data_IF_893350481088
#
_entry.id   IF_893350481088
#
_cell.length_a   1.000
_cell.length_b   1.000
_cell.length_c   1.000
_cell.angle_alpha   90.00
_cell.angle_beta   90.00
_cell.angle_gamma   90.00
#
_symmetry.space_group_name_H-M   'P 1'
#
loop_
_entity.id
_entity.type
_entity.pdbx_description
1 polymer ?
#
# COMPACT_ATOMS: atom_id res chain seq x y z
N UNK A 1 29.43 31.99 -14.36
CA UNK A 1 28.15 32.22 -14.20
C UNK A 1 27.08 31.25 -13.63
N UNK A 2 27.01 30.15 -13.46
CA UNK A 2 26.43 28.84 -12.49
C UNK A 2 26.70 29.06 -11.20
N UNK A 3 27.84 29.75 -10.64
CA UNK A 3 28.13 30.10 -9.29
C UNK A 3 27.60 30.93 -8.85
N UNK A 4 26.79 32.20 -9.22
CA UNK A 4 26.42 33.87 -9.19
C UNK A 4 25.34 33.64 -8.86
N UNK A 5 24.19 32.36 -8.99
CA UNK A 5 22.50 32.23 -8.76
C UNK A 5 22.79 30.93 -8.11
N UNK A 6 23.65 30.69 -7.17
CA UNK A 6 23.33 29.16 -6.30
C UNK A 6 22.42 28.23 -6.76
N UNK A 7 21.94 28.41 -7.93
CA UNK A 7 21.09 27.34 -9.21
C UNK A 7 21.83 25.84 -8.53
N UNK A 8 22.42 25.33 -8.00
CA UNK A 8 22.94 24.09 -7.70
C UNK A 8 22.32 24.02 -5.95
N UNK A 9 22.33 24.86 -5.19
CA UNK A 9 21.47 24.81 -4.21
C UNK A 9 20.20 24.84 -4.49
N UNK A 10 19.56 25.54 -5.47
CA UNK A 10 18.24 25.27 -6.08
C UNK A 10 17.42 23.80 -6.74
N UNK A 11 18.35 23.18 -7.09
CA UNK A 11 18.49 22.33 -7.67
C UNK A 11 18.54 20.87 -6.92
N UNK A 12 19.56 21.18 -5.78
CA UNK A 12 19.76 20.06 -4.88
C UNK A 12 18.27 20.25 -3.52
N UNK A 13 17.40 21.36 -3.68
CA UNK A 13 16.41 21.46 -2.83
C UNK A 13 15.73 20.86 -3.65
N UNK A 14 15.09 21.32 -4.46
CA UNK A 14 14.34 20.64 -5.66
C UNK A 14 13.95 19.07 -5.78
N UNK A 15 15.57 18.88 -5.93
CA UNK A 15 15.40 17.35 -5.83
C UNK A 15 14.95 16.22 -4.43
N UNK A 16 15.90 17.31 -3.18
CA UNK A 16 15.60 17.04 -2.35
C UNK A 16 13.90 16.34 -2.23
N UNK A 17 12.92 17.65 -2.74
CA UNK A 17 11.70 17.74 -2.13
C UNK A 17 10.95 16.58 -3.06
N UNK A 18 11.37 16.93 -4.81
CA UNK A 18 11.23 15.78 -5.15
C UNK A 18 10.99 13.66 -4.97
N UNK A 19 12.02 13.61 -4.10
CA UNK A 19 12.47 12.53 -3.23
C UNK A 19 11.46 12.11 -2.12
N UNK A 20 10.78 13.35 -1.57
CA UNK A 20 10.22 13.35 -0.08
C UNK A 20 8.94 13.22 -1.02
N UNK A 21 8.20 13.77 -2.12
CA UNK A 21 7.21 13.53 -2.92
C UNK A 21 6.88 12.37 -3.00
N UNK A 22 7.83 11.38 -4.00
CA UNK A 22 7.88 11.05 -4.58
C UNK A 22 7.71 9.65 -3.79
N UNK A 23 8.55 9.43 -2.36
CA UNK A 23 8.67 8.45 -0.85
C UNK A 23 7.20 9.00 -0.65
N UNK A 24 6.59 9.50 -0.59
CA UNK A 24 5.41 9.87 0.24
C UNK A 24 4.53 9.42 -1.03
N UNK A 25 4.45 9.62 -2.22
CA UNK A 25 3.78 9.13 -3.33
C UNK A 25 4.28 6.99 -3.01
N UNK A 26 4.97 6.67 -2.99
CA UNK A 26 5.09 5.48 -2.95
C UNK A 26 4.54 4.55 -1.60
N UNK A 27 4.45 4.96 -0.14
CA UNK A 27 3.82 4.86 0.70
C UNK A 27 2.52 4.68 0.63
N UNK A 28 1.79 5.83 -0.01
CA UNK A 28 0.47 5.80 -0.56
C UNK A 28 -0.13 4.76 -1.21
N UNK A 29 0.69 4.41 -1.92
CA UNK A 29 0.33 3.22 -3.15
C UNK A 29 0.87 2.39 -2.20
N UNK A 30 1.74 1.78 -1.45
CA UNK A 30 1.84 0.90 -1.25
C UNK A 30 0.80 0.03 0.29
N UNK A 31 0.28 1.37 0.96
CA UNK A 31 -0.67 1.39 1.78
C UNK A 31 -2.33 1.17 1.03
N UNK A 32 -2.67 1.72 -0.46
CA UNK A 32 -3.41 1.58 -0.96
C UNK A 32 -3.67 -0.04 -1.79
N UNK A 33 -2.57 -0.28 -2.13
CA UNK A 33 -2.36 -1.96 -2.61
C UNK A 33 -2.80 -2.65 -1.43
N UNK A 34 -2.12 -2.60 -0.63
CA UNK A 34 -2.38 -3.31 0.60
C UNK A 34 -4.11 -3.55 1.32
N UNK A 35 -4.74 -2.45 1.31
CA UNK A 35 -5.88 -2.24 1.86
C UNK A 35 -6.77 -2.79 0.88
N UNK A 36 -6.49 -2.20 -0.40
CA UNK A 36 -7.44 -2.54 -1.84
C UNK A 36 -7.37 -3.93 -2.24
N UNK A 37 -5.78 -4.72 -2.12
CA UNK A 37 -6.18 -5.82 -2.04
C UNK A 37 -6.43 -7.05 -0.73
N UNK A 38 -6.94 -6.39 0.20
CA UNK A 38 -7.35 -6.70 1.55
C UNK A 38 -8.98 -6.47 1.30
N UNK A 39 -9.36 -5.23 0.92
CA UNK A 39 -11.02 -5.46 0.40
C UNK A 39 -11.16 -6.66 -0.75
N UNK A 40 -10.25 -6.63 -1.88
CA UNK A 40 -10.57 -7.33 -2.54
C UNK A 40 -10.93 -8.92 -2.20
N UNK A 41 -9.90 -9.45 -1.37
CA UNK A 41 -9.92 -10.64 -0.75
C UNK A 41 -11.22 -10.89 -0.18
N UNK A 42 -11.63 -9.75 0.96
CA UNK A 42 -12.97 -9.91 1.81
C UNK A 42 -14.24 -10.11 0.80
N UNK A 43 -14.36 -9.35 -0.32
CA UNK A 43 -15.16 -8.95 -0.88
C UNK A 43 -15.88 -9.79 -2.33
N UNK A 44 -14.76 -10.17 -2.85
CA UNK A 44 -14.87 -11.35 -3.81
C UNK A 44 -14.30 -12.37 -3.96
N UNK A 45 -13.19 -12.91 -2.79
CA UNK A 45 -13.02 -14.27 -2.71
C UNK A 45 -13.41 -15.14 -0.94
N UNK A 46 -14.42 -13.90 -0.84
CA UNK A 46 -15.35 -14.56 0.59
C UNK A 46 -14.23 -14.74 1.79
N UNK A 47 -12.85 -14.35 2.07
CA UNK A 47 -11.87 -14.66 3.00
C UNK A 47 -12.04 -13.84 4.01
N UNK A 48 -11.94 -14.19 5.18
CA UNK A 48 -12.62 -14.02 6.66
C UNK A 48 -11.82 -12.62 6.52
N UNK A 49 -11.63 -11.90 7.41
CA UNK A 49 -10.99 -10.82 7.66
C UNK A 49 -9.55 -11.17 8.68
N UNK A 50 -9.81 -12.14 9.58
CA UNK A 50 -8.87 -12.86 10.46
C UNK A 50 -8.15 -13.56 9.86
N UNK A 51 -8.11 -14.80 9.13
CA UNK A 51 -7.60 -14.82 8.01
C UNK A 51 -6.83 -14.37 6.69
N UNK A 52 -6.66 -13.54 6.56
CA UNK A 52 -6.49 -12.65 5.17
C UNK A 52 -4.76 -12.71 5.93
N UNK A 53 -4.10 -13.14 4.31
CA UNK A 53 -3.03 -13.70 3.96
C UNK A 53 -2.88 -12.72 1.99
N UNK A 54 -2.34 -11.51 2.60
CA UNK A 54 -1.90 -11.05 1.67
C UNK A 54 -0.68 -11.79 0.46
N UNK A 55 -0.22 -12.74 1.19
CA UNK A 55 0.87 -13.60 0.50
C UNK A 55 0.52 -14.48 -0.55
N UNK A 56 -0.77 -14.72 -0.41
CA UNK A 56 -1.16 -15.86 -0.80
C UNK A 56 -2.39 -15.66 -1.41
N UNK A 57 -2.56 -16.67 -3.34
CA UNK A 57 -3.15 -16.23 -3.86
C UNK A 57 -4.74 -16.71 -3.13
N UNK A 58 -6.28 -16.58 -3.19
CA UNK A 58 -7.28 -16.69 -2.29
C UNK A 58 -7.35 -18.04 -3.48
N UNK A 59 -8.44 -19.55 -2.63
CA UNK A 59 -9.29 -20.00 -4.19
C UNK A 59 -10.66 -19.38 -4.50
N UNK A 60 -10.12 -18.94 -5.37
CA UNK A 60 -11.48 -18.25 -5.75
C UNK A 60 -12.02 -19.22 -7.48
N UNK A 61 -13.27 -19.20 -7.62
CA UNK A 61 -13.70 -19.80 -8.78
C UNK A 61 -13.28 -18.91 -9.81
N UNK A 62 -13.05 -19.28 -11.75
CA UNK A 62 -12.21 -18.48 -12.54
C UNK A 62 -13.55 -17.63 -13.03
N UNK A 63 -14.76 -17.82 -12.94
CA UNK A 63 -16.07 -16.30 -13.02
C UNK A 63 -15.72 -15.44 -12.02
N UNK A 64 -15.06 -16.13 -11.03
CA UNK A 64 -15.29 -14.42 -9.69
C UNK A 64 -14.90 -13.05 -10.51
N UNK A 65 -15.54 -12.04 -9.72
CA UNK A 65 -15.15 -10.87 -9.75
C UNK A 65 -13.58 -10.30 -9.68
N UNK A 66 -13.25 -10.95 -9.13
CA UNK A 66 -12.13 -11.04 -8.21
C UNK A 66 -10.56 -10.64 -9.45
N UNK A 67 -10.93 -11.81 -10.15
CA UNK A 67 -9.83 -11.58 -11.69
C UNK A 67 -9.92 -10.43 -12.04
N UNK A 68 -11.49 -9.50 -12.10
CA UNK A 68 -11.52 -8.51 -12.89
C UNK A 68 -11.13 -6.75 -12.51
N UNK A 69 -11.03 -7.04 -11.20
CA UNK A 69 -10.83 -5.83 -10.49
C UNK A 69 -9.79 -5.52 -9.85
N UNK A 70 -8.50 -4.97 -10.02
CA UNK A 70 -7.35 -4.86 -9.18
C UNK A 70 -7.85 -4.13 -7.53
N UNK A 71 -7.24 -4.54 -6.36
CA UNK A 71 -7.51 -4.40 -4.96
C UNK A 71 -7.69 -2.95 -5.17
N UNK A 72 -6.32 -1.61 -5.16
CA UNK A 72 -6.58 -0.42 -5.40
C UNK A 72 -7.65 0.42 -5.90
N UNK A 73 -8.03 -0.26 -7.14
CA UNK A 73 -9.32 0.42 -8.12
C UNK A 73 -10.07 0.03 -7.23
N UNK A 74 -10.69 -0.67 -6.39
CA UNK A 74 -11.86 -0.97 -5.17
C UNK A 74 -11.54 0.20 -4.33
N UNK A 75 -10.32 0.72 -3.99
CA UNK A 75 -10.27 1.27 -3.34
C UNK A 75 -10.94 3.41 -3.70
N UNK A 76 -10.21 2.91 -5.10
CA UNK A 76 -10.09 4.51 -5.08
C UNK A 76 -11.75 4.63 -5.79
N UNK A 77 -12.37 3.75 -6.49
CA UNK A 77 -13.45 4.12 -6.76
C UNK A 77 -14.48 3.90 -5.92
N UNK A 78 -14.12 3.43 -4.79
CA UNK A 78 -15.22 3.24 -3.70
C UNK A 78 -16.43 2.05 -4.47
N UNK A 79 -15.79 1.21 -5.17
CA UNK A 79 -16.61 0.19 -5.34
C UNK A 79 -16.65 -1.12 -4.09
N UNK A 80 -16.73 -0.96 -2.98
CA UNK A 80 -16.69 -2.02 -2.19
C UNK A 80 -18.08 -1.86 -1.53
N UNK A 81 -18.65 -3.09 -1.29
CA UNK A 81 -19.89 -2.60 0.08
C UNK A 81 -19.46 -3.95 1.01
N UNK A 82 -19.33 -3.06 1.84
CA UNK A 82 -18.23 -3.62 3.05
C UNK A 82 -19.08 -3.00 4.12
N UNK A 83 -19.25 -3.90 5.41
CA UNK A 83 -20.07 -2.75 6.37
C UNK A 83 -18.87 -1.96 7.18
N UNK A 84 -18.68 -0.88 7.95
CA UNK A 84 -17.81 0.02 8.32
C UNK A 84 -16.78 -0.97 9.35
N UNK A 85 -17.81 -1.69 10.01
CA UNK A 85 -16.56 -2.61 10.77
C UNK A 85 -15.81 -3.59 10.61
N UNK A 86 -16.38 -4.42 8.98
CA UNK A 86 -15.42 -5.18 8.56
C UNK A 86 -14.24 -4.27 7.94
N UNK A 87 -14.51 -3.18 7.18
CA UNK A 87 -13.53 -2.25 6.98
C UNK A 87 -12.46 -2.28 7.94
N UNK A 88 -12.77 -1.80 9.09
CA UNK A 88 -11.74 -1.62 10.38
C UNK A 88 -11.13 -2.41 10.24
N UNK A 89 -11.73 -4.00 10.14
CA UNK A 89 -10.30 -4.79 10.63
C UNK A 89 -9.79 -5.21 9.54
N UNK A 90 -10.33 -5.08 8.33
CA UNK A 90 -9.32 -5.26 7.42
C UNK A 90 -8.02 -3.72 7.24
N UNK A 91 -8.56 -2.65 7.54
CA UNK A 91 -7.26 -1.93 7.51
C UNK A 91 -6.55 -2.12 8.92
N UNK A 92 -6.62 -2.61 9.86
CA UNK A 92 -5.80 -3.03 10.95
C UNK A 92 -4.93 -4.36 10.47
N UNK A 93 -5.58 -5.57 10.13
CA UNK A 93 -4.67 -6.55 9.63
C UNK A 93 -4.24 -6.28 8.18
N UNK A 94 -4.47 -5.39 7.34
CA UNK A 94 -3.29 -4.66 6.88
C UNK A 94 -2.22 -3.73 6.80
N UNK A 95 -3.04 -3.08 8.37
CA UNK A 95 -1.47 -2.18 8.12
C UNK A 95 -0.54 -2.65 9.67
N UNK A 96 -0.97 -3.77 10.20
CA UNK A 96 -0.44 -4.93 10.62
C UNK A 96 0.90 -5.77 9.77
N UNK A 97 -0.30 -6.32 8.84
CA UNK A 97 1.44 -6.84 7.88
C UNK A 97 2.13 -6.22 7.24
N UNK A 98 1.54 -4.40 6.71
CA UNK A 98 2.36 -3.69 6.23
C UNK A 98 3.52 -2.64 7.30
N UNK A 99 3.27 -3.05 8.34
CA UNK A 99 4.07 -2.96 10.03
C UNK A 99 5.21 -4.15 9.91
N UNK A 100 4.54 -4.86 9.62
CA UNK A 100 5.73 -5.95 9.64
C UNK A 100 6.45 -6.20 8.44
N UNK A 101 6.31 -5.81 7.18
CA UNK A 101 6.97 -5.72 6.35
C UNK A 101 7.78 -4.29 6.07
N UNK A 102 7.61 -3.43 7.01
CA UNK A 102 8.61 -2.41 7.06
C UNK A 102 9.80 -2.78 8.13
N UNK A 103 8.75 -2.77 9.12
CA UNK A 103 9.73 -3.37 10.62
C UNK A 103 10.39 -4.67 10.44
N UNK A 104 9.95 -5.96 9.82
CA UNK A 104 10.64 -6.85 9.90
C UNK A 104 11.71 -7.22 9.41
N UNK A 105 12.74 -7.54 10.90
CA UNK A 105 13.65 -7.54 11.05
C UNK A 105 15.01 -7.29 9.64
N UNK A 106 15.36 -6.06 8.94
CA UNK A 106 16.37 -5.60 7.64
C UNK A 106 17.36 -5.79 9.25
N UNK A 107 18.57 -6.99 8.44
CA UNK A 107 19.77 -7.04 8.76
C UNK A 107 20.35 -5.26 8.91
N UNK A 108 19.97 -4.23 9.10
CA UNK A 108 20.54 -2.95 9.77
C UNK A 108 21.87 -3.22 10.24
N UNK A 109 22.64 -3.87 9.83
CA UNK A 109 24.23 -3.13 10.49
C UNK A 109 24.78 -2.28 10.64
N UNK A 110 24.03 -1.36 11.14
CA UNK A 110 24.56 0.08 11.33
C UNK A 110 24.86 -0.30 12.99
N UNK A 111 26.46 -0.17 13.36
CA UNK A 111 26.66 0.50 14.29
C UNK A 111 27.20 1.83 14.36
N UNK A 112 26.45 2.10 15.78
CA UNK A 112 26.53 3.77 16.09
C UNK A 112 27.68 3.57 16.86
#
# INVERSE_FOLDING_TARGET
>A
MKSLLHIHKVMNKSQAYLNKMLAMLMLAYAIALFVGEAIRDVQYAQVIPHELNLLAVPKVDKQSRWFLYPGPFLLLKQRYRLRPSVLRQIVKAALLLFTHLVFANVRSLIRI
#
